data_IF_033836093978
#
_entry.id   IF_033836093978
#
_cell.length_a   1.000
_cell.length_b   1.000
_cell.length_c   1.000
_cell.angle_alpha   90.00
_cell.angle_beta   90.00
_cell.angle_gamma   90.00
#
_symmetry.space_group_name_H-M   'P 1'
#
loop_
_entity.id
_entity.type
_entity.pdbx_description
1 polymer ?
#
# COMPACT_ATOMS: atom_id res chain seq x y z
N UNK A 1 0.95 20.89 -18.69
CA UNK A 1 1.09 19.89 -17.28
C UNK A 1 1.86 19.31 -17.00
N UNK A 2 2.76 18.96 -16.42
CA UNK A 2 4.03 18.58 -16.28
C UNK A 2 3.51 16.99 -15.94
N UNK A 3 4.01 15.81 -17.24
CA UNK A 3 3.92 14.81 -16.99
C UNK A 3 5.44 13.37 -16.26
N UNK A 4 5.21 13.71 -15.55
CA UNK A 4 6.91 12.48 -15.03
C UNK A 4 6.55 10.91 -15.17
N UNK A 5 7.15 9.92 -15.98
CA UNK A 5 6.80 8.46 -16.57
C UNK A 5 8.10 8.04 -15.40
N UNK A 6 8.09 7.45 -14.28
CA UNK A 6 9.33 6.18 -13.74
C UNK A 6 8.99 4.88 -13.98
N UNK A 7 9.96 4.11 -14.13
CA UNK A 7 9.64 3.20 -13.79
C UNK A 7 9.39 2.60 -12.77
N UNK A 8 8.26 1.43 -12.23
CA UNK A 8 8.28 1.50 -11.39
C UNK A 8 8.03 -0.33 -11.12
N UNK A 9 8.31 -1.36 -10.01
CA UNK A 9 7.81 -2.50 -9.83
C UNK A 9 6.24 -2.78 -10.19
N UNK A 10 6.11 -3.94 -10.20
CA UNK A 10 4.56 -4.87 -10.50
C UNK A 10 3.74 -4.60 -9.14
N UNK A 11 4.64 -5.18 -7.78
CA UNK A 11 4.39 -5.23 -7.06
C UNK A 11 3.99 -3.72 -6.08
N UNK A 12 4.63 -2.42 -6.45
CA UNK A 12 4.40 -1.33 -6.16
C UNK A 12 3.23 -0.48 -6.61
N UNK A 13 3.11 -1.20 -8.19
CA UNK A 13 1.68 -0.45 -8.98
C UNK A 13 0.84 -1.34 -8.07
N UNK A 14 0.51 -2.91 -7.91
CA UNK A 14 -0.79 -2.91 -6.84
C UNK A 14 -0.66 -2.80 -5.26
N UNK A 15 0.47 -2.25 -4.62
CA UNK A 15 0.40 -1.73 -3.70
C UNK A 15 -0.05 -0.28 -3.49
N UNK A 16 0.43 0.51 -4.43
CA UNK A 16 -0.56 2.10 -4.77
C UNK A 16 -1.75 1.93 -5.34
N UNK A 17 -2.35 1.08 -5.61
CA UNK A 17 -3.54 0.41 -6.31
C UNK A 17 -4.93 0.17 -5.13
N UNK A 18 -4.03 -0.55 -4.14
CA UNK A 18 -4.69 -0.69 -2.72
C UNK A 18 -4.80 0.39 -1.88
N UNK A 19 -3.83 1.20 -1.55
CA UNK A 19 -4.15 2.39 -0.96
C UNK A 19 -4.72 3.27 -1.59
N UNK A 20 -5.13 3.67 -2.75
CA UNK A 20 -5.97 4.48 -3.51
C UNK A 20 -7.28 3.93 -2.91
N UNK A 21 -7.73 2.16 -3.18
CA UNK A 21 -9.03 2.22 -2.89
C UNK A 21 -9.75 2.48 -1.23
N UNK A 22 -8.29 1.87 -0.72
CA UNK A 22 -9.06 2.16 1.15
C UNK A 22 -9.07 4.02 0.85
N UNK A 23 -8.20 4.68 -0.02
CA UNK A 23 -8.75 6.33 0.23
C UNK A 23 -10.06 6.48 -0.40
N UNK A 24 -10.32 5.85 -1.53
CA UNK A 24 -11.94 5.98 -1.91
C UNK A 24 -13.19 6.26 -0.75
N UNK A 25 -12.48 4.65 -0.35
CA UNK A 25 -13.80 4.54 0.87
C UNK A 25 -13.47 5.50 2.56
N UNK A 26 -12.49 6.12 2.51
CA UNK A 26 -12.32 6.37 3.87
C UNK A 26 -12.05 8.20 3.78
N UNK A 27 -11.93 9.19 2.77
CA UNK A 27 -11.58 10.36 2.39
C UNK A 27 -13.07 10.42 1.49
N UNK A 28 -13.81 11.44 2.38
CA UNK A 28 -14.92 11.96 2.07
C UNK A 28 -15.04 13.36 1.52
N UNK A 29 -14.18 14.17 1.17
CA UNK A 29 -14.08 15.32 0.85
C UNK A 29 -14.16 14.95 -1.11
N UNK A 30 -14.76 15.89 -1.69
CA UNK A 30 -15.55 15.61 -2.62
C UNK A 30 -14.04 16.06 -4.29
N UNK A 31 -13.35 17.13 -3.83
CA UNK A 31 -12.74 17.30 -4.63
C UNK A 31 -11.07 16.50 -4.56
N UNK A 32 -10.63 16.05 -3.01
CA UNK A 32 -9.77 15.04 -2.76
C UNK A 32 -10.23 13.46 -3.58
N UNK A 33 -11.55 13.27 -3.00
CA UNK A 33 -11.50 11.93 -4.30
C UNK A 33 -12.00 12.11 -5.25
N UNK A 34 -12.14 12.80 -6.52
CA UNK A 34 -11.92 13.42 -7.82
C UNK A 34 -10.94 12.96 -8.20
N UNK A 35 -9.80 13.48 -7.48
CA UNK A 35 -8.17 13.37 -8.05
C UNK A 35 -7.87 11.82 -7.36
N UNK A 36 -8.23 10.96 -6.53
CA UNK A 36 -8.01 9.60 -5.94
C UNK A 36 -8.69 8.91 -7.18
N UNK A 37 -9.81 8.77 -7.39
CA UNK A 37 -10.63 8.42 -8.23
C UNK A 37 -9.67 8.18 -9.95
N UNK A 38 -9.35 9.17 -10.13
CA UNK A 38 -8.92 9.74 -11.20
C UNK A 38 -7.34 8.85 -11.23
N UNK A 39 -6.56 8.57 -10.76
CA UNK A 39 -5.61 8.61 -10.28
C UNK A 39 -5.55 6.97 -10.73
N UNK A 40 -6.42 6.42 -9.53
CA UNK A 40 -6.72 4.47 -9.54
C UNK A 40 -7.09 4.40 -10.82
N UNK A 41 -7.78 5.10 -11.40
CA UNK A 41 -8.61 4.37 -12.99
C UNK A 41 -7.59 4.54 -13.86
N UNK A 42 -6.18 5.46 -13.73
CA UNK A 42 -5.54 5.45 -14.64
C UNK A 42 -4.47 4.52 -14.56
N UNK A 43 -3.84 3.98 -13.11
CA UNK A 43 -3.36 3.12 -12.77
C UNK A 43 -4.15 1.25 -13.32
N UNK A 44 -5.54 1.43 -12.91
CA UNK A 44 -5.98 0.07 -13.16
C UNK A 44 -6.40 -0.19 -14.77
N UNK A 45 -6.27 0.96 -15.84
CA UNK A 45 -5.92 0.62 -17.31
C UNK A 45 -4.39 0.27 -17.31
N UNK A 46 -3.57 0.61 -16.67
CA UNK A 46 -1.94 -0.08 -16.72
C UNK A 46 -1.97 -1.76 -16.35
N UNK A 47 -3.00 -2.40 -15.37
CA UNK A 47 -3.04 -3.38 -15.01
C UNK A 47 -3.94 -3.98 -16.18
N UNK A 48 -4.59 -3.22 -16.78
CA UNK A 48 -5.67 -4.61 -17.39
C UNK A 48 -4.71 -4.45 -19.13
N UNK A 49 -4.11 -3.51 -19.57
CA UNK A 49 -3.55 -3.20 -20.76
C UNK A 49 -2.30 -4.09 -20.71
N UNK A 50 -1.59 -4.20 -19.78
CA UNK A 50 -0.44 -5.27 -19.43
C UNK A 50 -0.80 -6.75 -19.03
N UNK A 51 -1.74 -6.99 -19.02
CA UNK A 51 -2.56 -8.58 -18.30
C UNK A 51 -1.79 -8.63 -17.21
N UNK A 52 -1.89 -8.08 -16.02
CA UNK A 52 -1.13 -8.37 -15.07
C UNK A 52 -2.42 -8.70 -14.04
N UNK A 53 -3.63 -9.04 -14.23
CA UNK A 53 -4.40 -9.34 -13.44
C UNK A 53 -5.14 -10.57 -13.39
N UNK A 54 -4.29 -11.75 -13.21
CA UNK A 54 -3.85 -12.73 -13.56
C UNK A 54 -4.41 -13.72 -11.86
N UNK A 55 -4.66 -14.70 -11.77
CA UNK A 55 -4.97 -15.37 -10.68
C UNK A 55 -3.76 -15.11 -9.14
N UNK A 56 -2.85 -15.20 -9.75
CA UNK A 56 -1.36 -15.33 -8.39
C UNK A 56 -1.81 -13.47 -8.14
N UNK A 57 -1.39 -12.79 -9.00
CA UNK A 57 -1.45 -11.45 -8.80
C UNK A 57 -3.18 -10.82 -7.45
N UNK A 58 -3.94 -11.38 -8.09
CA UNK A 58 -5.64 -11.25 -7.05
C UNK A 58 -5.31 -11.50 -6.10
N UNK A 59 -5.00 -12.71 -5.71
CA UNK A 59 -4.82 -13.20 -4.74
C UNK A 59 -3.67 -12.81 -3.00
N UNK A 60 -2.46 -12.29 -3.96
CA UNK A 60 -1.43 -11.35 -3.49
C UNK A 60 -2.14 -9.66 -3.22
N UNK A 61 -2.97 -8.88 -4.22
CA UNK A 61 -3.49 -7.93 -4.38
C UNK A 61 -4.36 -7.87 -2.75
N UNK A 62 -5.08 -8.88 -2.53
CA UNK A 62 -6.23 -9.05 -1.56
C UNK A 62 -5.48 -9.15 -0.22
N UNK A 63 -4.30 -9.86 -0.34
CA UNK A 63 -2.91 -9.72 1.11
C UNK A 63 -2.62 -8.05 0.92
N UNK A 64 -2.40 -7.72 0.27
CA UNK A 64 -1.91 -5.85 0.00
C UNK A 64 -3.43 -5.42 0.65
N UNK A 65 -4.33 -5.67 0.49
CA UNK A 65 -5.20 -4.31 0.72
C UNK A 65 -6.06 -5.29 1.89
N UNK A 66 -5.72 -6.02 2.37
CA UNK A 66 -5.95 -6.31 3.95
C UNK A 66 -4.70 -5.75 4.80
N UNK A 67 -3.39 -6.10 4.99
CA UNK A 67 -2.43 -5.34 5.08
C UNK A 67 -2.34 -3.98 5.53
N UNK A 68 -2.76 -3.31 4.19
CA UNK A 68 -2.41 -1.68 3.71
C UNK A 68 -3.95 -1.34 4.62
N UNK A 69 -4.78 -1.63 4.77
CA UNK A 69 -6.00 -1.24 5.57
C UNK A 69 -5.97 -1.68 7.20
N UNK A 70 -5.30 -2.43 7.59
CA UNK A 70 -4.47 -2.73 8.99
C UNK A 70 -3.71 -1.44 9.20
N UNK A 71 -2.50 -1.38 8.68
CA UNK A 71 -2.04 0.04 8.47
C UNK A 71 -2.88 1.55 8.72
N UNK A 72 -3.73 1.61 7.90
CA UNK A 72 -4.78 2.75 7.91
C UNK A 72 -4.96 2.97 9.21
N UNK A 73 -5.45 1.99 9.91
CA UNK A 73 -6.49 1.77 11.03
C UNK A 73 -5.64 2.05 12.57
N UNK A 74 -4.14 1.68 12.03
CA UNK A 74 -3.17 2.01 13.18
C UNK A 74 -2.72 2.96 12.97
N UNK A 75 -2.18 3.73 12.22
CA UNK A 75 -1.85 5.03 12.07
C UNK A 75 -2.81 6.00 12.44
N UNK A 76 -4.28 6.09 11.72
CA UNK A 76 -4.91 6.85 13.02
C UNK A 76 -5.21 6.73 14.52
N UNK A 77 -4.96 5.54 14.64
CA UNK A 77 -5.46 5.19 15.93
C UNK A 77 -3.92 5.99 16.88
N UNK A 78 -2.45 5.52 16.04
CA UNK A 78 -1.49 6.48 16.65
C UNK A 78 -1.46 7.81 16.81
N UNK A 79 -2.25 8.48 15.53
CA UNK A 79 -2.42 10.00 15.85
C UNK A 79 -3.35 10.08 17.09
N UNK A 80 -4.41 9.51 17.34
CA UNK A 80 -5.16 9.97 18.22
C UNK A 80 -4.08 9.63 19.52
N UNK A 81 -3.91 8.86 20.03
CA UNK A 81 -3.03 8.39 20.90
C UNK A 81 -1.65 10.21 21.11
N UNK A 82 -1.48 10.44 19.99
CA UNK A 82 -0.61 11.70 20.08
C UNK A 82 -1.47 13.24 20.10
N UNK A 83 -2.90 12.83 20.15
CA UNK A 83 -3.50 14.62 20.10
C UNK A 83 -3.36 14.07 21.62
N UNK A 84 -3.88 12.90 22.24
CA UNK A 84 -3.92 13.26 23.83
C UNK A 84 -2.42 12.75 24.74
N UNK A 85 -2.00 13.04 23.99
CA UNK A 85 -0.15 12.76 24.37
C UNK A 85 -0.10 11.71 25.59
N UNK A 86 -0.88 10.54 25.08
CA UNK A 86 -0.37 9.14 25.67
C UNK A 86 0.34 7.95 25.29
N UNK A 87 1.71 7.83 25.75
CA UNK A 87 2.55 6.79 25.36
C UNK A 87 2.58 6.27 26.08
N UNK A 88 1.74 5.29 26.04
CA UNK A 88 1.55 4.33 27.49
C UNK A 88 1.96 2.61 26.20
N UNK A 89 1.64 1.83 27.11
CA UNK A 89 2.15 0.31 26.47
C UNK A 89 0.90 -0.28 25.03
N UNK A 90 0.61 0.56 25.03
CA UNK A 90 -0.89 0.16 23.78
C UNK A 90 -0.03 1.00 22.52
N UNK A 91 0.06 2.31 22.70
CA UNK A 91 0.88 3.67 21.59
C UNK A 91 1.90 2.70 21.04
N UNK A 92 2.84 1.70 22.65
CA UNK A 92 4.14 1.10 22.08
C UNK A 92 3.75 -0.17 20.94
N UNK A 93 2.53 -1.20 21.44
CA UNK A 93 1.98 -2.12 20.79
C UNK A 93 1.92 -1.56 19.23
N UNK A 94 1.17 -0.37 19.05
CA UNK A 94 0.37 0.16 18.17
C UNK A 94 2.44 0.18 17.08
N UNK A 95 2.82 0.50 17.68
CA UNK A 95 4.08 1.57 16.99
C UNK A 95 4.56 -0.33 16.30
N UNK A 96 4.93 -1.02 16.99
CA UNK A 96 5.87 -2.00 16.82
C UNK A 96 5.00 -3.09 15.61
N UNK A 97 3.71 -3.01 15.40
CA UNK A 97 2.90 -3.47 14.89
C UNK A 97 3.22 -2.82 13.14
N UNK A 98 3.69 -1.67 13.29
CA UNK A 98 3.71 -1.17 11.35
C UNK A 98 4.86 -1.00 11.12
N UNK A 99 6.00 -1.97 11.47
CA UNK A 99 6.88 -2.40 11.12
C UNK A 99 6.98 -3.93 10.72
N UNK A 100 6.37 -4.65 11.51
CA UNK A 100 5.72 -5.95 11.55
C UNK A 100 5.18 -6.17 10.02
N UNK A 101 3.99 -5.36 9.75
CA UNK A 101 3.55 -5.24 8.92
C UNK A 101 3.78 -4.98 7.39
N UNK A 102 4.50 -3.72 7.58
CA UNK A 102 5.64 -3.63 6.73
C UNK A 102 6.53 -4.56 6.47
N UNK A 103 6.95 -4.91 6.95
CA UNK A 103 7.73 -6.12 6.48
C UNK A 103 6.71 -7.71 5.55
N UNK A 104 5.84 -7.57 6.36
CA UNK A 104 5.14 -8.50 5.13
C UNK A 104 4.60 -8.11 4.24
N UNK A 105 4.41 -6.48 4.21
CA UNK A 105 3.98 -5.88 3.08
C UNK A 105 5.08 -5.65 1.80
N UNK A 106 6.17 -5.17 1.84
CA UNK A 106 7.14 -5.77 1.05
C UNK A 106 7.71 -7.33 0.72
N UNK A 107 7.40 -7.99 1.74
CA UNK A 107 7.20 -9.70 0.88
C UNK A 107 6.46 -10.03 0.03
N UNK A 108 5.07 -9.16 0.25
CA UNK A 108 3.85 -9.65 -0.83
C UNK A 108 4.39 -8.86 -1.97
N UNK A 109 4.85 -7.57 -1.81
CA UNK A 109 5.20 -6.60 -3.17
C UNK A 109 6.36 -7.81 -3.74
N UNK A 110 7.43 -8.55 -3.33
CA UNK A 110 8.34 -8.99 -3.66
C UNK A 110 7.94 -10.35 -4.50
N UNK A 111 6.92 -11.16 -3.99
CA UNK A 111 6.12 -12.31 -4.54
C UNK A 111 5.92 -11.70 -5.79
N UNK A 112 4.70 -10.59 -6.06
CA UNK A 112 4.66 -9.80 -7.19
C UNK A 112 5.75 -9.97 -8.30
N UNK A 113 6.18 -9.33 -7.58
CA UNK A 113 7.92 -8.47 -8.54
C UNK A 113 8.14 -10.07 -9.14
N UNK A 114 8.47 -11.12 -8.21
CA UNK A 114 9.57 -12.34 -9.19
C UNK A 114 8.43 -12.86 -9.86
N UNK A 115 7.06 -13.03 -9.44
CA UNK A 115 5.86 -13.81 -10.32
C UNK A 115 6.14 -13.09 -12.10
N UNK A 116 5.59 -11.37 -11.61
CA UNK A 116 6.02 -10.82 -12.89
C UNK A 116 7.16 -10.22 -13.84
N UNK A 117 8.62 -10.51 -13.13
CA UNK A 117 9.34 -10.88 -13.68
C UNK A 117 9.82 -9.24 -13.84
N UNK A 118 9.39 -8.65 -12.94
CA UNK A 118 9.71 -7.37 -12.79
C UNK A 118 11.65 -7.18 -12.19
N UNK A 119 12.05 -6.16 -12.97
CA UNK A 119 13.57 -6.00 -13.12
C UNK A 119 13.90 -4.98 -11.52
N UNK A 120 12.92 -4.04 -11.21
CA UNK A 120 13.18 -3.14 -10.66
C UNK A 120 12.30 -4.09 -8.96
N UNK A 121 12.84 -3.92 -7.88
CA UNK A 121 12.23 -4.75 -6.87
C UNK A 121 13.26 -4.07 -5.68
N UNK A 122 11.71 -4.09 -4.29
CA UNK A 122 12.31 -3.33 -3.27
C UNK A 122 13.55 -3.88 -2.17
N UNK A 123 14.57 -3.33 -1.83
CA UNK A 123 15.68 -4.33 -0.82
C UNK A 123 15.37 -2.96 0.51
N UNK A 124 15.18 -3.95 0.99
CA UNK A 124 15.43 -3.47 3.20
C UNK A 124 16.52 -4.21 3.20
N UNK A 125 17.44 -3.26 4.29
CA UNK A 125 18.50 -3.30 5.06
C UNK A 125 18.22 -3.38 6.51
N UNK A 126 17.24 -3.96 7.60
CA UNK A 126 17.25 -3.82 8.75
C UNK A 126 17.43 -4.92 9.22
N UNK A 127 17.87 -4.76 10.51
CA UNK A 127 18.73 -5.80 11.56
C UNK A 127 16.79 -6.87 11.56
N UNK A 128 17.63 -8.08 11.74
CA UNK A 128 16.92 -9.12 12.13
C UNK A 128 15.95 -9.15 13.66
N UNK A 129 14.74 -9.38 13.93
CA UNK A 129 14.34 -9.33 14.88
C UNK A 129 13.74 -10.58 15.57
#
# INVERSE_FOLDING_TARGET
MNKILVEVSVGELFDKISILEIKTKKIKDRSNLKIIKFELSELKKIINNKKLNKSYNKIQYQKLLKINNRLWSIEDNKRKYEVTKKFDKKFIELARKVYLLNDKRAEIKNKINIHSGSRIREVKSYKKY
#
